data_IF_626558240294
#
_entry.id   IF_626558240294
#
_cell.length_a   1.000
_cell.length_b   1.000
_cell.length_c   1.000
_cell.angle_alpha   90.00
_cell.angle_beta   90.00
_cell.angle_gamma   90.00
#
_symmetry.space_group_name_H-M   'P 1'
#
loop_
_entity.id
_entity.type
_entity.pdbx_description
1 polymer ?
#
# COMPACT_ATOMS: atom_id res chain seq x y z
N UNK A 1 -19.44 -7.89 -2.97
CA UNK A 1 -18.07 -7.62 -2.42
C UNK A 1 -17.09 -8.59 -2.95
N UNK A 2 -16.05 -8.11 -3.67
CA UNK A 2 -14.98 -8.54 -4.40
C UNK A 2 -13.83 -8.28 -3.12
N UNK A 3 -12.66 -9.29 -3.50
CA UNK A 3 -11.59 -9.62 -2.88
C UNK A 3 -10.59 -8.98 -3.89
N UNK A 4 -9.50 -8.04 -3.59
CA UNK A 4 -8.53 -7.25 -3.94
C UNK A 4 -7.09 -7.42 -3.19
N UNK A 5 -5.88 -6.92 -4.12
CA UNK A 5 -4.63 -6.89 -3.60
C UNK A 5 -4.06 -5.42 -3.96
N UNK A 6 -3.66 -4.79 -3.01
CA UNK A 6 -3.15 -3.40 -3.39
C UNK A 6 -1.46 -2.79 -2.88
N UNK A 7 -0.96 -2.79 -3.70
CA UNK A 7 0.58 -2.27 -3.50
C UNK A 7 0.69 -1.16 -2.99
N UNK A 8 1.27 -1.08 -2.17
CA UNK A 8 1.94 0.37 -1.36
C UNK A 8 3.15 0.29 -1.48
N UNK A 9 4.02 1.69 -1.93
CA UNK A 9 5.11 1.46 -2.21
C UNK A 9 5.73 3.32 -1.79
N UNK A 10 6.63 3.38 -1.14
CA UNK A 10 7.37 4.66 -0.64
C UNK A 10 8.77 4.99 -0.12
N UNK A 11 9.42 5.89 -1.31
CA UNK A 11 11.40 6.04 -1.91
C UNK A 11 11.49 7.83 -1.17
N UNK A 12 10.32 8.38 -0.72
CA UNK A 12 10.53 9.59 -0.35
C UNK A 12 10.23 10.34 0.94
N UNK A 13 11.33 10.92 1.68
CA UNK A 13 10.58 11.35 3.17
C UNK A 13 10.63 10.96 4.52
N UNK A 14 9.22 10.73 4.91
CA UNK A 14 8.96 10.11 5.49
C UNK A 14 8.62 8.89 5.51
N UNK A 15 9.19 7.33 4.62
CA UNK A 15 8.51 6.38 3.89
C UNK A 15 7.68 5.42 4.71
N UNK A 16 7.96 5.16 5.72
CA UNK A 16 7.09 4.02 6.75
C UNK A 16 5.94 5.31 7.32
N UNK A 17 6.15 6.29 7.96
CA UNK A 17 4.78 7.73 8.03
C UNK A 17 4.22 7.12 6.78
N UNK A 18 4.10 7.64 5.47
CA UNK A 18 3.30 7.96 4.38
C UNK A 18 2.82 6.17 4.08
N UNK A 19 3.24 5.01 4.25
CA UNK A 19 3.02 4.02 4.40
C UNK A 19 1.56 3.92 5.26
N UNK A 20 1.89 3.82 6.23
CA UNK A 20 0.75 3.92 7.32
C UNK A 20 -0.50 4.91 6.80
N UNK A 21 -0.02 6.41 6.64
CA UNK A 21 -1.48 6.89 6.40
C UNK A 21 -1.69 6.48 5.53
N UNK A 22 -1.27 6.07 4.10
CA UNK A 22 -2.31 5.20 3.21
C UNK A 22 -3.44 4.04 3.25
N UNK A 23 -2.26 3.58 4.34
CA UNK A 23 -3.43 2.50 5.21
C UNK A 23 -4.48 2.76 5.61
N UNK A 24 -4.08 3.84 6.80
CA UNK A 24 -5.22 4.68 7.45
C UNK A 24 -6.75 4.85 6.59
N UNK A 25 -5.87 5.60 5.36
CA UNK A 25 -7.21 6.36 4.45
C UNK A 25 -7.61 4.99 3.61
N UNK A 26 -6.79 4.09 3.20
CA UNK A 26 -7.55 2.89 2.71
C UNK A 26 -8.86 2.22 3.69
N UNK A 27 -8.39 1.93 4.66
CA UNK A 27 -9.55 1.26 5.52
C UNK A 27 -10.76 2.62 6.00
N UNK A 28 -10.62 3.63 5.43
CA UNK A 28 -11.58 4.69 5.54
C UNK A 28 -12.76 4.21 4.56
N UNK A 29 -12.19 3.47 3.41
CA UNK A 29 -12.86 3.25 2.24
C UNK A 29 -13.16 1.51 1.95
N UNK A 30 -12.47 0.96 2.36
CA UNK A 30 -12.20 -0.28 2.34
C UNK A 30 -12.28 -1.03 3.78
N UNK A 31 -12.30 -2.35 3.74
CA UNK A 31 -12.09 -3.78 4.51
C UNK A 31 -10.84 -3.94 3.95
N UNK A 32 -10.05 -3.60 5.06
CA UNK A 32 -8.73 -4.61 4.89
C UNK A 32 -8.61 -5.71 5.95
N UNK A 33 -8.06 -6.80 5.47
CA UNK A 33 -8.56 -8.19 5.88
C UNK A 33 -7.02 -8.65 6.54
N UNK A 34 -5.65 -8.01 5.49
CA UNK A 34 -4.61 -8.52 5.75
C UNK A 34 -3.42 -7.87 5.41
N UNK A 35 -2.39 -7.24 6.25
CA UNK A 35 -1.20 -6.06 5.67
C UNK A 35 -0.14 -7.18 6.11
N UNK A 36 0.85 -7.71 4.59
CA UNK A 36 2.07 -8.20 4.61
C UNK A 36 3.06 -6.96 5.79
N UNK A 37 4.25 -7.75 6.25
CA UNK A 37 5.33 -7.00 6.52
C UNK A 37 5.80 -6.23 5.81
N UNK A 38 6.34 -4.96 6.35
CA UNK A 38 7.00 -4.10 5.31
C UNK A 38 8.25 -5.01 4.23
N UNK A 39 8.87 -4.13 3.92
CA UNK A 39 10.24 -4.80 3.10
C UNK A 39 11.24 -3.54 2.24
N UNK A 40 11.85 -3.56 2.76
CA UNK A 40 12.95 -2.49 1.61
C UNK A 40 13.18 -3.30 0.10
N UNK A 41 13.02 -2.71 -0.45
CA UNK A 41 13.40 -2.59 -2.09
C UNK A 41 14.68 -1.51 -2.80
N UNK A 42 15.15 -2.14 -3.42
CA UNK A 42 16.07 -1.40 -4.16
C UNK A 42 15.08 -0.40 -5.32
N UNK A 43 14.68 1.05 -5.41
CA UNK A 43 14.41 1.61 -6.93
C UNK A 43 14.98 0.56 -8.50
N UNK A 44 13.97 -0.07 -9.07
CA UNK A 44 14.03 -0.63 -10.09
C UNK A 44 14.06 0.49 -11.57
N UNK A 45 13.23 1.35 -11.29
CA UNK A 45 13.15 2.64 -12.68
C UNK A 45 13.47 3.86 -12.33
N UNK A 46 14.11 4.23 -11.02
CA UNK A 46 13.95 5.59 -10.49
C UNK A 46 14.84 5.65 -9.74
N UNK A 47 15.62 6.63 -9.60
CA UNK A 47 17.03 6.74 -8.71
C UNK A 47 16.24 7.53 -7.21
N UNK A 48 16.89 7.12 -6.10
CA UNK A 48 16.45 7.61 -5.15
C UNK A 48 16.69 6.69 -3.91
N UNK A 49 16.08 6.98 -2.53
CA UNK A 49 16.30 5.83 -1.87
C UNK A 49 15.40 4.84 -1.86
N UNK A 50 15.91 3.86 -1.36
CA UNK A 50 14.83 2.32 -1.24
C UNK A 50 13.50 2.75 -0.80
N UNK A 51 13.00 1.94 -1.39
CA UNK A 51 10.99 2.00 -1.09
C UNK A 51 11.00 1.48 0.26
N UNK A 52 10.00 1.16 0.63
CA UNK A 52 9.33 0.62 1.81
C UNK A 52 8.01 0.11 1.10
N UNK A 53 8.02 -1.07 0.88
CA UNK A 53 6.95 -1.68 0.17
C UNK A 53 5.81 -2.70 1.07
N UNK A 54 4.41 -2.43 0.92
CA UNK A 54 3.60 -3.87 1.80
C UNK A 54 2.37 -4.45 0.77
N UNK A 55 2.18 -5.04 0.89
CA UNK A 55 0.81 -5.21 0.24
C UNK A 55 -0.52 -5.56 1.27
N UNK A 56 -1.92 -5.28 0.69
CA UNK A 56 -3.22 -4.99 1.35
C UNK A 56 -3.94 -6.21 0.92
N UNK A 57 -4.61 -7.08 1.32
CA UNK A 57 -5.85 -7.57 1.07
C UNK A 57 -7.24 -6.79 1.51
N UNK A 58 -7.85 -6.93 0.41
CA UNK A 58 -8.87 -6.10 1.01
C UNK A 58 -10.22 -6.68 0.47
N UNK A 59 -10.93 -6.26 0.95
CA UNK A 59 -12.89 -6.56 0.71
C UNK A 59 -13.66 -5.06 0.43
N UNK A 60 -14.02 -4.68 -0.92
CA UNK A 60 -14.54 -3.77 -1.67
C UNK A 60 -15.98 -4.20 -2.42
N UNK A 61 -16.91 -3.64 -1.83
CA UNK A 61 -17.77 -2.90 -3.00
C UNK A 61 -17.68 -2.23 -4.26
N UNK A 62 -16.70 -1.64 -4.28
CA UNK A 62 -16.59 -0.69 -5.75
C UNK A 62 -16.30 -1.75 -6.52
N UNK A 63 -16.42 -1.12 -7.99
CA UNK A 63 -15.95 -1.46 -9.23
C UNK A 63 -14.97 -0.85 -9.62
N UNK A 64 -13.79 -1.84 -10.11
CA UNK A 64 -12.64 -1.80 -10.84
C UNK A 64 -12.20 -0.36 -10.92
N UNK A 65 -13.00 0.49 -11.52
CA UNK A 65 -12.97 1.73 -12.05
C UNK A 65 -13.26 3.09 -10.96
N UNK A 66 -13.61 2.82 -9.65
CA UNK A 66 -14.09 3.71 -8.34
C UNK A 66 -12.79 3.09 -7.45
#
# INVERSE_FOLDING_TARGET
MACAYIGIGSNKGKRIKNAKEALGRIKEEMRVEKVSSFYLTEPMKVKGEWFVNCVLEVTTNQEPRE
#
